data_IF_426051050130
#
_entry.id   IF_426051050130
#
_cell.length_a   1.000
_cell.length_b   1.000
_cell.length_c   1.000
_cell.angle_alpha   90.00
_cell.angle_beta   90.00
_cell.angle_gamma   90.00
#
_symmetry.space_group_name_H-M   'P 1'
#
loop_
_entity.id
_entity.type
_entity.pdbx_description
1 polymer ?
#
# COMPACT_ATOMS: atom_id res chain seq x y z
N UNK A 1 -1.45 -35.05 22.44
CA UNK A 1 -1.98 -35.37 21.20
C UNK A 1 -2.19 -33.70 20.59
N UNK A 2 -0.83 -33.36 20.14
CA UNK A 2 -0.97 -31.89 19.44
C UNK A 2 -1.23 -32.38 17.52
N UNK A 3 -2.26 -32.21 17.36
CA UNK A 3 -2.27 -32.24 15.77
C UNK A 3 -1.61 -31.11 14.90
N UNK A 4 -0.72 -31.40 14.41
CA UNK A 4 -0.33 -30.44 12.95
C UNK A 4 -0.45 -30.16 12.38
N UNK A 5 -1.27 -28.91 12.12
CA UNK A 5 -2.08 -28.42 11.05
C UNK A 5 -1.45 -27.66 10.21
N UNK A 6 -0.55 -28.22 8.93
CA UNK A 6 0.63 -27.78 7.88
C UNK A 6 -0.81 -27.44 6.77
N UNK A 7 -1.37 -26.45 6.35
CA UNK A 7 -2.27 -25.89 5.50
C UNK A 7 -1.33 -25.85 4.21
N UNK A 8 -0.84 -26.44 3.45
CA UNK A 8 -0.09 -26.48 2.00
C UNK A 8 -1.51 -25.43 1.06
N UNK A 9 -1.17 -24.45 1.27
CA UNK A 9 -2.10 -23.32 0.67
C UNK A 9 -1.36 -23.72 -0.69
N UNK A 10 -2.31 -23.99 -1.56
CA UNK A 10 -1.69 -23.96 -3.44
C UNK A 10 -1.67 -21.95 -3.35
N UNK A 11 -0.88 -22.05 -3.73
CA UNK A 11 -0.69 -20.46 -4.30
C UNK A 11 -0.91 -20.24 -5.58
N UNK A 12 -2.24 -20.35 -5.98
CA UNK A 12 -2.34 -19.99 -7.76
C UNK A 12 -1.78 -18.42 -7.97
N UNK A 13 -0.64 -18.48 -8.47
CA UNK A 13 0.49 -17.59 -8.63
C UNK A 13 -0.27 -16.73 -10.00
N UNK A 14 -0.76 -15.92 -9.90
CA UNK A 14 -1.16 -15.10 -11.07
C UNK A 14 0.63 -14.64 -11.93
N UNK A 15 0.77 -14.92 -12.89
CA UNK A 15 1.97 -14.57 -13.74
C UNK A 15 1.59 -13.43 -14.49
N UNK A 16 1.49 -11.97 -14.77
CA UNK A 16 1.28 -11.28 -15.14
C UNK A 16 2.39 -10.78 -16.80
N UNK A 17 1.73 -11.10 -17.63
CA UNK A 17 2.92 -10.04 -19.01
C UNK A 17 2.49 -8.19 -18.92
N UNK A 18 3.96 -7.93 -19.25
CA UNK A 18 3.56 -6.96 -19.65
C UNK A 18 4.54 -6.77 -21.34
N UNK A 19 3.80 -6.29 -22.28
CA UNK A 19 4.31 -6.27 -23.84
C UNK A 19 4.42 -4.42 -23.70
N UNK A 20 5.94 -4.09 -23.55
CA UNK A 20 6.14 -2.82 -24.25
C UNK A 20 6.12 -2.47 -25.43
N UNK A 21 5.15 -2.29 -26.31
CA UNK A 21 5.28 -1.59 -27.83
C UNK A 21 6.20 -0.74 -27.94
N UNK A 22 7.43 -0.75 -28.33
CA UNK A 22 8.68 0.19 -28.71
C UNK A 22 8.37 -0.28 -30.70
N UNK A 23 8.10 1.09 -31.50
CA UNK A 23 7.84 0.84 -32.96
C UNK A 23 9.20 1.02 -33.04
N UNK A 24 10.07 -0.14 -33.13
CA UNK A 24 11.29 -0.09 -34.26
C UNK A 24 12.32 -0.99 -33.54
N UNK A 25 12.52 -2.20 -35.17
CA UNK A 25 13.83 -2.82 -34.36
C UNK A 25 13.06 -4.51 -34.11
N UNK A 26 13.25 -5.15 -34.78
CA UNK A 26 12.71 -6.76 -34.56
C UNK A 26 14.24 -7.08 -33.67
N UNK A 27 13.88 -7.06 -32.29
CA UNK A 27 14.52 -7.83 -31.45
C UNK A 27 13.69 -9.32 -30.95
N UNK A 28 14.21 -10.08 -30.57
CA UNK A 28 13.41 -11.03 -29.47
C UNK A 28 13.27 -10.60 -28.51
N UNK A 29 11.87 -10.03 -28.18
CA UNK A 29 11.54 -9.59 -26.35
C UNK A 29 10.81 -10.77 -26.02
N UNK A 30 11.98 -10.85 -24.91
CA UNK A 30 11.14 -11.70 -23.59
C UNK A 30 10.41 -10.82 -22.83
N UNK A 31 9.26 -11.57 -22.90
CA UNK A 31 7.91 -10.78 -21.97
C UNK A 31 8.69 -10.29 -20.43
N UNK A 32 8.69 -9.45 -19.36
CA UNK A 32 8.82 -9.42 -18.50
C UNK A 32 7.72 -10.16 -17.84
N UNK A 33 7.83 -11.22 -16.99
CA UNK A 33 6.92 -11.88 -15.92
C UNK A 33 7.05 -10.83 -14.84
N UNK A 34 6.33 -10.22 -14.49
CA UNK A 34 6.19 -9.61 -13.31
C UNK A 34 5.83 -10.49 -12.06
N UNK A 35 6.55 -10.67 -11.20
CA UNK A 35 6.33 -11.40 -9.68
C UNK A 35 5.27 -10.22 -8.91
N UNK A 36 4.02 -10.24 -9.34
CA UNK A 36 2.94 -9.78 -8.56
C UNK A 36 2.60 -10.32 -7.18
N UNK A 37 3.42 -11.32 -6.77
CA UNK A 37 2.90 -11.58 -5.61
C UNK A 37 4.11 -10.63 -4.59
N UNK A 38 5.68 -10.56 -5.50
CA UNK A 38 6.41 -9.25 -4.45
C UNK A 38 6.02 -7.57 -3.97
N UNK A 39 4.99 -7.47 -5.06
CA UNK A 39 4.41 -6.27 -5.25
C UNK A 39 3.38 -6.59 -4.51
N UNK A 40 2.59 -6.82 -4.39
CA UNK A 40 1.54 -7.41 -3.30
C UNK A 40 1.78 -7.43 -1.98
N UNK A 41 3.00 -8.06 -1.99
CA UNK A 41 3.74 -8.06 -0.61
C UNK A 41 4.43 -6.93 -0.40
N UNK A 42 5.37 -5.73 -1.11
CA UNK A 42 5.71 -4.38 -0.93
C UNK A 42 4.77 -3.80 -0.65
N UNK A 43 3.51 -4.06 -1.30
CA UNK A 43 2.49 -2.85 -0.77
C UNK A 43 1.73 -3.39 0.46
N UNK A 44 2.20 -4.32 1.02
CA UNK A 44 1.12 -4.64 2.22
C UNK A 44 2.50 -4.59 3.51
N UNK A 45 3.37 -4.43 3.31
CA UNK A 45 4.56 -4.29 4.24
C UNK A 45 4.63 -2.77 4.30
N UNK A 46 4.28 -1.97 3.35
CA UNK A 46 4.30 -0.56 3.67
C UNK A 46 3.33 -0.08 4.32
N UNK A 47 1.86 -0.99 4.11
CA UNK A 47 0.38 -0.47 4.85
C UNK A 47 0.68 -0.88 5.79
N UNK A 48 0.81 -2.26 6.69
CA UNK A 48 1.23 -2.72 8.12
C UNK A 48 2.45 -1.55 8.70
N UNK A 49 3.08 -0.88 8.38
CA UNK A 49 4.09 0.19 8.49
C UNK A 49 3.81 1.43 8.58
N UNK A 50 2.87 1.54 7.82
CA UNK A 50 2.20 3.03 7.92
C UNK A 50 1.38 2.77 9.11
N UNK A 51 0.48 1.26 9.59
CA UNK A 51 -0.24 1.57 10.29
C UNK A 51 -0.22 1.71 11.39
N UNK A 52 1.13 0.66 11.91
CA UNK A 52 1.76 0.43 13.34
C UNK A 52 2.25 2.48 13.48
N UNK A 53 2.99 2.76 12.50
CA UNK A 53 3.74 4.65 13.03
C UNK A 53 2.76 5.69 13.27
N UNK A 54 1.39 5.11 12.77
CA UNK A 54 0.52 5.81 12.80
C UNK A 54 -0.45 5.39 14.31
N UNK A 55 0.14 3.78 14.77
CA UNK A 55 -0.90 3.61 16.04
C UNK A 55 0.84 4.44 17.03
N UNK A 56 2.18 4.42 16.88
CA UNK A 56 2.66 4.39 17.65
C UNK A 56 2.44 6.16 17.97
N UNK A 57 2.14 6.92 17.18
CA UNK A 57 1.64 8.54 16.81
C UNK A 57 0.75 8.72 17.90
N UNK A 58 -0.26 8.01 17.50
CA UNK A 58 -1.53 7.93 18.91
C UNK A 58 -1.72 8.01 19.64
N UNK A 59 -0.36 6.61 20.36
CA UNK A 59 0.12 6.69 21.64
C UNK A 59 0.37 7.97 22.31
N UNK A 60 1.66 7.97 21.59
CA UNK A 60 2.49 9.45 22.54
C UNK A 60 1.32 10.81 22.60
N UNK A 61 0.67 10.61 21.76
CA UNK A 61 -0.35 11.95 21.45
C UNK A 61 -1.22 11.36 23.41
N UNK A 62 -1.43 10.40 22.98
CA UNK A 62 -2.91 10.06 24.50
C UNK A 62 -1.76 9.97 25.54
N UNK A 63 -0.51 9.45 26.09
CA UNK A 63 0.76 9.24 26.70
C UNK A 63 1.04 11.23 27.12
N UNK A 64 0.96 11.55 26.69
CA UNK A 64 1.32 13.24 26.36
C UNK A 64 0.39 14.04 27.13
N UNK A 65 -1.20 13.41 26.74
CA UNK A 65 -2.62 14.50 27.30
C UNK A 65 -2.45 13.78 28.79
N UNK A 66 -2.67 12.31 28.97
CA UNK A 66 -2.19 11.71 29.96
C UNK A 66 -1.34 12.40 31.25
N UNK A 67 -0.41 12.64 31.15
CA UNK A 67 1.35 13.19 31.39
C UNK A 67 0.50 14.44 32.00
N UNK A 68 -0.05 15.15 31.27
CA UNK A 68 -0.54 17.02 31.38
C UNK A 68 -1.96 16.46 32.26
N UNK A 69 -2.58 15.80 32.22
CA UNK A 69 -3.96 15.19 33.63
C UNK A 69 -3.51 14.91 34.80
N UNK A 70 -2.29 14.11 34.93
CA UNK A 70 -1.82 13.05 36.22
C UNK A 70 -1.39 14.10 36.82
N UNK A 71 -1.05 15.54 36.51
CA UNK A 71 -0.26 16.52 37.50
C UNK A 71 -1.39 16.84 38.20
N UNK A 72 -2.76 17.06 38.13
CA UNK A 72 -3.73 16.97 39.04
C UNK A 72 -4.30 15.74 39.54
N UNK A 73 -3.91 14.28 39.49
CA UNK A 73 -4.65 13.63 40.39
C UNK A 73 -4.09 11.80 39.68
N UNK A 74 -4.37 10.92 40.53
CA UNK A 74 -3.52 9.34 40.54
C UNK A 74 -3.68 8.69 39.72
N UNK A 75 -3.11 9.15 38.13
CA UNK A 75 -3.69 8.76 36.91
C UNK A 75 -2.39 8.22 36.68
N UNK A 76 -1.27 7.58 37.52
CA UNK A 76 -0.26 6.32 37.45
C UNK A 76 -0.21 5.51 36.42
N UNK A 77 -1.49 4.44 36.73
CA UNK A 77 -1.75 3.23 36.05
C UNK A 77 -2.22 3.52 34.84
N UNK A 78 -2.82 4.39 34.05
CA UNK A 78 -3.25 4.36 33.07
C UNK A 78 -1.81 4.55 31.45
N UNK A 79 -0.94 5.69 32.59
CA UNK A 79 0.04 5.76 31.63
C UNK A 79 1.12 4.62 31.92
N UNK A 80 1.41 3.96 32.17
CA UNK A 80 1.97 2.43 32.28
C UNK A 80 1.59 1.79 31.88
N UNK A 81 0.54 1.51 31.10
CA UNK A 81 -0.20 0.32 30.67
C UNK A 81 -0.16 1.26 28.73
N UNK A 82 -0.34 2.51 28.75
CA UNK A 82 0.25 3.23 27.37
C UNK A 82 1.70 3.28 27.06
N UNK A 83 2.58 3.03 27.94
CA UNK A 83 3.90 3.18 27.62
C UNK A 83 4.33 1.66 27.08
N UNK A 84 3.79 1.00 28.17
CA UNK A 84 4.07 -0.53 27.32
C UNK A 84 3.54 -1.14 25.95
N UNK A 85 2.33 -0.46 26.25
CA UNK A 85 1.72 -0.91 24.65
C UNK A 85 2.73 -0.05 23.79
N UNK A 86 3.37 1.18 24.17
CA UNK A 86 3.78 1.84 23.22
C UNK A 86 5.18 1.06 22.68
N UNK A 87 5.88 0.64 23.86
CA UNK A 87 7.15 -0.61 23.61
C UNK A 87 6.91 -1.44 22.40
N UNK A 88 5.47 -1.99 22.67
CA UNK A 88 5.07 -3.27 21.52
C UNK A 88 5.07 -2.87 20.39
N UNK A 89 4.78 -1.59 20.51
CA UNK A 89 4.33 -0.92 19.06
C UNK A 89 5.82 -0.98 17.84
N UNK A 90 6.96 -0.21 19.22
CA UNK A 90 7.79 0.31 18.67
C UNK A 90 9.04 -1.07 18.37
N UNK A 91 8.49 -2.19 19.04
CA UNK A 91 9.35 -3.05 18.41
C UNK A 91 9.03 -4.53 16.82
N UNK A 92 7.16 -3.77 16.96
CA UNK A 92 6.62 -4.46 15.85
C UNK A 92 6.86 -3.32 14.64
N UNK A 93 7.53 -2.10 14.90
CA UNK A 93 7.83 -1.22 13.85
C UNK A 93 9.15 -1.51 13.14
N UNK A 94 9.74 -2.16 13.98
CA UNK A 94 11.51 -2.59 13.64
C UNK A 94 11.32 -3.67 12.89
N UNK A 95 10.46 -4.66 13.48
CA UNK A 95 10.35 -6.25 12.50
C UNK A 95 9.65 -5.65 11.14
N UNK A 96 8.81 -4.95 10.86
CA UNK A 96 8.23 -4.34 9.63
C UNK A 96 9.33 -3.72 8.84
N UNK A 97 9.81 -2.51 9.43
CA UNK A 97 10.73 -1.55 8.41
C UNK A 97 12.09 -2.75 8.22
N UNK A 98 12.51 -3.86 8.45
CA UNK A 98 13.16 -4.88 8.10
C UNK A 98 12.31 -5.93 7.19
N UNK A 99 11.42 -5.98 7.08
CA UNK A 99 10.81 -6.60 6.40
C UNK A 99 10.44 -6.05 5.14
N UNK A 100 9.77 -4.82 4.97
CA UNK A 100 9.54 -4.16 3.93
C UNK A 100 10.99 -3.60 3.68
N UNK A 101 12.03 -3.55 3.84
CA UNK A 101 13.71 -3.46 2.95
C UNK A 101 14.18 -5.01 2.58
N UNK A 102 13.50 -5.59 3.16
CA UNK A 102 13.90 -7.16 2.31
C UNK A 102 13.14 -7.33 1.31
N UNK A 103 11.79 -7.27 0.86
CA UNK A 103 10.98 -7.19 0.19
C UNK A 103 11.35 -6.21 -0.76
N UNK A 104 12.00 -4.84 -0.56
CA UNK A 104 12.29 -4.07 -1.28
C UNK A 104 13.58 -4.20 -2.10
N UNK A 105 14.08 -5.00 -1.85
CA UNK A 105 16.13 -5.71 -1.84
C UNK A 105 15.53 -7.05 -3.14
N UNK A 106 14.41 -7.67 -2.98
CA UNK A 106 13.87 -8.41 -3.61
C UNK A 106 13.71 -7.52 -5.08
N UNK A 107 13.46 -6.41 -5.46
CA UNK A 107 13.16 -6.39 -6.47
C UNK A 107 14.35 -6.35 -7.51
N UNK A 108 14.10 -6.89 -8.84
CA UNK A 108 14.85 -7.21 -9.67
C UNK A 108 15.72 -5.82 -10.01
N UNK A 109 16.58 -5.35 -10.53
CA UNK A 109 17.40 -4.36 -10.61
C UNK A 109 17.34 -3.95 -12.14
N UNK A 110 15.84 -3.19 -12.32
CA UNK A 110 15.69 -3.12 -14.09
C UNK A 110 14.90 -2.05 -13.72
N UNK A 111 13.95 -1.47 -14.98
CA UNK A 111 13.48 -0.20 -14.62
C UNK A 111 12.21 -0.01 -13.91
N UNK A 112 11.73 -1.21 -13.32
CA UNK A 112 10.95 -1.51 -11.87
C UNK A 112 10.98 -1.18 -10.61
N UNK A 113 12.62 -1.26 -10.03
CA UNK A 113 13.58 -0.99 -9.18
C UNK A 113 13.67 0.85 -9.37
N UNK A 114 14.05 1.47 -10.43
CA UNK A 114 14.31 2.60 -10.98
C UNK A 114 13.16 3.48 -10.92
N UNK A 115 11.88 2.58 -11.21
CA UNK A 115 10.59 3.30 -11.09
C UNK A 115 10.02 3.72 -9.71
N UNK A 116 10.10 2.60 -8.44
CA UNK A 116 10.00 2.48 -7.53
C UNK A 116 10.95 3.36 -6.77
N UNK A 117 12.03 3.33 -6.91
CA UNK A 117 13.14 4.32 -5.86
C UNK A 117 12.56 5.73 -6.53
N UNK A 118 12.51 5.87 -8.05
CA UNK A 118 12.19 7.41 -8.32
C UNK A 118 10.86 8.14 -7.62
N UNK A 119 10.37 7.49 -7.67
CA UNK A 119 9.12 7.71 -6.95
C UNK A 119 9.21 7.75 -5.27
N UNK A 120 9.96 6.55 -4.90
CA UNK A 120 10.12 7.21 -3.32
C UNK A 120 11.20 8.09 -2.94
N UNK A 121 12.43 8.63 -3.91
CA UNK A 121 12.52 9.50 -3.62
C UNK A 121 12.15 10.94 -4.15
N UNK A 122 10.60 11.01 -4.69
CA UNK A 122 9.93 12.19 -4.10
C UNK A 122 9.42 12.64 -2.94
N UNK A 123 9.98 13.18 -2.21
CA UNK A 123 8.89 13.30 -0.66
C UNK A 123 7.63 13.73 -0.82
N UNK A 124 6.41 13.84 -1.75
CA UNK A 124 5.36 14.18 -1.56
C UNK A 124 4.89 12.64 -2.38
N UNK A 125 5.25 11.82 -2.74
CA UNK A 125 4.99 10.72 -3.31
C UNK A 125 3.71 10.41 -2.93
N UNK A 126 3.58 10.28 -1.56
CA UNK A 126 2.55 9.75 -1.18
C UNK A 126 1.05 10.76 -1.21
N UNK A 127 1.42 11.64 -1.55
CA UNK A 127 -0.06 12.61 -2.18
C UNK A 127 -0.20 12.24 -3.57
N UNK A 128 0.26 11.24 -3.91
CA UNK A 128 -0.34 11.13 -5.33
C UNK A 128 -1.95 11.03 -5.39
N UNK A 129 -2.28 11.26 -6.22
CA UNK A 129 -3.95 11.35 -6.96
C UNK A 129 -4.66 9.68 -6.40
N UNK A 130 -4.13 8.82 -6.88
CA UNK A 130 -4.82 7.75 -6.40
C UNK A 130 -4.52 7.03 -5.02
N UNK A 131 -3.70 7.74 -4.68
CA UNK A 131 -3.32 7.22 -2.75
C UNK A 131 -4.66 8.08 -2.36
N UNK A 132 -4.49 9.42 -2.74
CA UNK A 132 -5.33 10.50 -2.15
C UNK A 132 -6.88 10.03 -1.95
N UNK A 133 -7.03 9.41 -3.54
CA UNK A 133 -8.65 8.82 -3.78
C UNK A 133 -8.83 7.64 -3.02
N UNK A 134 -7.91 7.07 -2.79
CA UNK A 134 -8.12 5.65 -1.97
C UNK A 134 -8.31 5.79 -0.53
N UNK A 135 -7.56 7.29 0.10
CA UNK A 135 -8.00 7.71 1.33
C UNK A 135 -9.18 8.07 1.13
N UNK A 136 -9.63 8.97 0.42
CA UNK A 136 -10.42 9.17 0.53
C UNK A 136 -12.25 8.68 0.13
N UNK A 137 -11.93 6.96 -0.49
CA UNK A 137 -12.87 6.11 -0.98
C UNK A 137 -13.20 5.18 0.45
N UNK A 138 -12.24 5.87 1.22
CA UNK A 138 -12.09 4.56 2.40
C UNK A 138 -12.88 5.52 3.58
N UNK A 139 -13.44 6.87 3.31
CA UNK A 139 -13.69 7.76 4.50
C UNK A 139 -12.34 8.29 5.17
N UNK A 140 -10.99 7.98 4.52
CA UNK A 140 -10.38 8.66 5.60
C UNK A 140 -10.07 10.22 5.38
N UNK A 141 -9.24 10.93 5.81
CA UNK A 141 -9.30 12.12 5.93
C UNK A 141 -8.81 12.85 5.33
N UNK A 142 -8.47 12.90 4.12
CA UNK A 142 -8.29 13.66 3.03
C UNK A 142 -10.08 13.82 2.50
N UNK A 143 -11.16 13.53 3.34
CA UNK A 143 -12.49 13.53 2.78
C UNK A 143 -13.07 15.01 3.59
N UNK A 144 -12.12 15.10 5.06
CA UNK A 144 -12.21 15.94 5.57
C UNK A 144 -11.17 17.68 5.21
N UNK A 145 -10.50 17.61 4.36
CA UNK A 145 -9.49 19.25 4.73
C UNK A 145 -9.08 19.35 5.29
N UNK A 146 -8.61 17.79 6.96
CA UNK A 146 -8.33 18.84 7.88
C UNK A 146 -6.22 18.61 7.99
N UNK A 147 -6.50 18.91 6.61
CA UNK A 147 -4.46 19.25 6.71
C UNK A 147 -3.26 18.13 7.04
N UNK A 148 -4.56 17.24 7.22
CA UNK A 148 -3.30 16.11 8.00
C UNK A 148 -2.31 15.03 7.32
N UNK A 149 -2.32 14.79 5.85
CA UNK A 149 -1.81 13.85 5.20
C UNK A 149 -0.64 14.76 4.52
N UNK A 150 -1.09 16.05 4.17
CA UNK A 150 0.37 16.95 4.09
C UNK A 150 0.70 17.48 4.49
N UNK A 151 0.18 17.55 6.25
CA UNK A 151 1.44 18.09 7.18
C UNK A 151 2.18 17.00 7.62
N UNK A 152 1.88 15.82 7.63
CA UNK A 152 2.60 14.20 7.92
C UNK A 152 4.61 14.26 7.34
N UNK A 153 4.74 14.96 6.55
CA UNK A 153 6.45 15.26 6.61
C UNK A 153 7.00 15.52 7.98
N UNK A 154 6.61 16.20 9.04
CA UNK A 154 7.03 16.47 9.72
C UNK A 154 7.16 15.33 11.36
N UNK A 155 6.43 14.38 10.98
CA UNK A 155 7.08 13.39 11.89
C UNK A 155 7.63 12.09 12.02
N UNK A 156 8.00 12.11 10.74
CA UNK A 156 8.47 10.55 10.61
C UNK A 156 9.88 11.00 9.97
N UNK A 157 10.62 10.17 11.15
CA UNK A 157 12.35 10.63 11.20
C UNK A 157 13.08 10.19 10.50
N UNK A 158 12.56 9.55 9.76
CA UNK A 158 13.72 8.72 8.12
C UNK A 158 12.44 8.27 6.91
N UNK A 159 11.65 9.17 6.48
CA UNK A 159 11.22 9.13 5.22
C UNK A 159 10.17 7.50 5.01
N UNK A 160 10.27 6.61 5.63
CA UNK A 160 9.35 5.49 5.98
C UNK A 160 8.30 5.94 6.46
N UNK A 161 6.79 4.81 6.26
CA UNK A 161 6.00 5.33 6.82
C UNK A 161 5.09 6.53 6.40
N UNK A 162 5.49 7.35 5.71
CA UNK A 162 4.86 8.67 5.36
C UNK A 162 3.72 8.41 4.47
N UNK A 163 2.72 8.20 4.69
CA UNK A 163 1.44 8.04 3.50
C UNK A 163 0.00 8.25 4.24
N UNK A 164 -0.82 8.54 3.57
CA UNK A 164 -2.18 8.46 3.70
C UNK A 164 -2.72 8.45 5.32
N UNK A 165 -3.62 8.41 5.43
CA UNK A 165 -4.04 7.68 7.29
C UNK A 165 -4.54 5.91 6.94
N UNK A 166 -4.23 5.39 7.94
CA UNK A 166 -4.97 4.36 8.11
C UNK A 166 -5.60 4.47 8.98
N UNK A 167 -6.74 3.42 9.56
CA UNK A 167 -7.58 3.56 11.07
C UNK A 167 -6.99 3.75 12.25
N UNK A 168 -5.72 3.69 12.04
CA UNK A 168 -5.22 3.69 13.80
C UNK A 168 -4.75 5.65 13.79
N UNK A 169 -5.01 6.12 12.71
CA UNK A 169 -4.46 7.80 12.96
C UNK A 169 -5.60 8.36 13.67
N UNK A 170 -4.93 9.44 15.01
CA UNK A 170 -5.95 9.60 15.59
C UNK A 170 -6.83 10.43 15.53
N UNK A 171 -6.66 11.68 14.49
CA UNK A 171 -7.51 12.50 13.52
C UNK A 171 -9.19 11.73 13.20
N UNK A 172 -8.61 10.36 12.74
CA UNK A 172 -9.53 9.77 11.81
C UNK A 172 -10.68 8.58 13.21
N UNK A 173 -9.65 8.39 14.41
CA UNK A 173 -9.87 8.14 15.12
C UNK A 173 -11.21 9.01 16.12
N UNK A 174 -10.39 10.21 16.13
CA UNK A 174 -11.65 11.33 17.32
C UNK A 174 -12.79 11.31 16.25
N UNK A 175 -12.75 11.48 14.77
CA UNK A 175 -13.66 11.89 14.30
C UNK A 175 -14.35 11.20 14.11
N UNK A 176 -14.35 9.96 13.91
CA UNK A 176 -15.00 8.25 14.06
C UNK A 176 -15.71 8.49 15.81
N UNK A 177 -14.73 9.04 16.34
CA UNK A 177 -15.19 9.02 17.59
C UNK A 177 -15.55 7.68 18.41
N UNK A 178 -14.26 6.51 17.85
CA UNK A 178 -13.81 4.93 18.58
C UNK A 178 -13.06 4.56 18.04
N UNK A 179 -12.07 3.58 18.59
CA UNK A 179 -11.43 2.49 18.21
C UNK A 179 -11.85 1.54 17.55
N UNK A 180 -11.22 0.69 16.74
CA UNK A 180 -11.48 -0.60 15.85
C UNK A 180 -10.84 -1.37 16.95
N UNK A 181 -11.33 -2.66 17.73
CA UNK A 181 -11.05 -3.33 18.42
C UNK A 181 -10.18 -4.74 17.24
N UNK A 182 -9.61 -5.47 17.82
CA UNK A 182 -8.33 -6.12 17.15
C UNK A 182 -8.85 -6.90 15.67
N UNK A 183 -9.67 -7.95 15.84
CA UNK A 183 -10.48 -8.50 15.21
C UNK A 183 -11.44 -7.62 14.27
N UNK A 184 -12.18 -6.12 14.02
CA UNK A 184 -12.11 -4.87 13.43
C UNK A 184 -11.27 -4.72 12.37
N UNK A 185 -9.84 -4.96 13.10
CA UNK A 185 -8.27 -4.34 12.45
C UNK A 185 -7.95 -5.35 11.47
N UNK A 186 -8.43 -6.20 11.85
CA UNK A 186 -7.69 -7.83 11.40
C UNK A 186 -9.10 -8.00 9.82
N UNK A 187 -10.55 -7.82 10.18
CA UNK A 187 -11.09 -7.63 8.52
C UNK A 187 -10.79 -7.10 8.05
N UNK A 188 -10.46 -5.62 8.29
CA UNK A 188 -10.09 -4.48 7.47
C UNK A 188 -8.56 -4.99 6.65
N UNK A 189 -7.67 -5.49 7.06
CA UNK A 189 -6.73 -6.00 7.00
C UNK A 189 -6.58 -7.72 5.84
N UNK A 190 -7.19 -7.91 5.67
CA UNK A 190 -8.29 -9.72 5.29
C UNK A 190 -9.05 -9.08 4.29
N UNK A 191 -9.47 -8.01 3.85
CA UNK A 191 -10.38 -6.99 2.94
C UNK A 191 -9.22 -6.28 1.89
N UNK A 192 -8.45 -5.96 3.12
CA UNK A 192 -7.84 -5.04 1.91
C UNK A 192 -6.69 -6.16 1.05
N UNK A 193 -6.20 -7.55 2.02
CA UNK A 193 -5.06 -8.67 1.13
C UNK A 193 -6.40 -9.25 0.06
N UNK A 194 -7.72 -9.64 0.37
CA UNK A 194 -8.44 -9.52 -0.81
C UNK A 194 -8.36 -8.53 -1.78
N UNK A 195 -8.57 -7.66 -1.61
CA UNK A 195 -8.92 -6.55 -2.94
C UNK A 195 -7.53 -6.51 -3.74
N UNK A 196 -6.45 -6.73 -2.84
CA UNK A 196 -5.20 -6.83 -3.68
C UNK A 196 -4.95 -7.91 -4.79
N UNK A 197 -5.46 -9.03 -4.20
CA UNK A 197 -5.64 -10.53 -4.90
C UNK A 197 -6.30 -10.84 -5.48
N UNK A 198 -7.32 -9.98 -5.84
CA UNK A 198 -8.70 -10.16 -6.24
C UNK A 198 -8.70 -10.14 -8.10
N UNK A 199 -9.50 -11.15 -8.70
CA UNK A 199 -9.46 -11.75 -10.53
C UNK A 199 -9.80 -9.93 -10.73
N UNK A 200 -10.16 -9.39 -10.33
CA UNK A 200 -10.00 -7.60 -11.21
C UNK A 200 -9.01 -7.08 -10.43
N UNK A 201 -7.85 -7.17 -11.26
CA UNK A 201 -6.37 -6.22 -11.11
C UNK A 201 -6.64 -4.58 -11.11
N UNK A 202 -7.85 -3.78 -10.83
CA UNK A 202 -8.04 -2.40 -11.16
C UNK A 202 -7.75 -2.05 -9.96
N UNK A 203 -7.98 -2.57 -8.23
CA UNK A 203 -7.06 -2.21 -7.47
C UNK A 203 -5.76 -1.87 -7.26
N UNK A 204 -5.07 -3.36 -7.78
CA UNK A 204 -4.04 -3.82 -7.59
C UNK A 204 -3.42 -2.76 -8.55
N UNK A 205 -3.31 -2.54 -9.81
CA UNK A 205 -2.87 -1.34 -10.70
C UNK A 205 -2.84 0.04 -10.35
N UNK A 206 -4.00 0.41 -9.66
CA UNK A 206 -4.43 1.92 -9.31
C UNK A 206 -3.50 2.37 -7.88
N UNK A 207 -3.24 1.02 -7.01
CA UNK A 207 -2.16 0.98 -5.83
C UNK A 207 -0.71 0.66 -6.33
N UNK A 208 -0.78 0.28 -7.03
CA UNK A 208 1.20 -0.71 -7.21
C UNK A 208 1.28 0.97 -8.42
N UNK A 209 0.92 1.34 -9.49
CA UNK A 209 0.81 2.78 -10.34
C UNK A 209 1.24 4.15 -9.81
N UNK A 210 0.76 4.21 -8.49
CA UNK A 210 0.96 5.24 -7.41
C UNK A 210 2.81 4.86 -6.62
N UNK A 211 3.01 3.74 -6.57
CA UNK A 211 3.96 3.12 -6.16
C UNK A 211 5.66 3.13 -6.77
N UNK A 212 5.13 2.95 -8.40
CA UNK A 212 6.17 2.75 -9.42
C UNK A 212 6.23 3.55 -10.63
N UNK A 213 5.33 3.55 -10.78
CA UNK A 213 4.96 4.29 -12.46
C UNK A 213 4.15 6.08 -12.31
N UNK A 214 4.77 6.81 -12.04
CA UNK A 214 4.30 8.72 -12.29
C UNK A 214 4.36 8.51 -13.89
N UNK A 215 5.94 8.25 -14.74
CA UNK A 215 6.16 8.57 -15.39
C UNK A 215 6.07 8.03 -16.59
N UNK A 216 5.80 6.55 -16.74
CA UNK A 216 5.72 5.91 -18.05
C UNK A 216 4.37 5.93 -18.91
N UNK A 217 3.61 6.70 -18.37
CA UNK A 217 2.18 6.86 -19.20
C UNK A 217 1.97 8.11 -19.63
N UNK A 218 3.14 9.00 -19.54
CA UNK A 218 3.26 10.43 -20.45
C UNK A 218 3.78 9.99 -21.44
N UNK A 219 4.75 8.78 -21.73
CA UNK A 219 5.28 8.58 -23.48
C UNK A 219 3.96 7.22 -23.81
N UNK A 220 3.84 6.89 -25.05
CA UNK A 220 2.75 6.24 -25.17
C UNK A 220 3.40 4.59 -25.37
N UNK A 221 3.17 4.13 -24.12
CA UNK A 221 3.56 2.93 -23.13
C UNK A 221 2.40 1.74 -23.18
N UNK A 222 2.19 0.60 -24.50
CA UNK A 222 0.72 -0.22 -24.47
C UNK A 222 1.56 -1.37 -23.29
N UNK A 223 0.21 -1.26 -22.13
CA UNK A 223 0.73 -2.27 -21.60
C UNK A 223 -0.44 -3.48 -21.94
N UNK A 224 -0.08 -4.92 -22.08
CA UNK A 224 -0.85 -5.74 -22.63
C UNK A 224 -0.77 -6.76 -21.48
N UNK A 225 -2.48 -6.88 -20.98
CA UNK A 225 -2.64 -7.76 -19.39
C UNK A 225 -2.90 -9.07 -20.35
N UNK A 226 -2.48 -9.99 -19.95
CA UNK A 226 -2.78 -11.64 -20.15
C UNK A 226 -3.73 -12.13 -18.53
N UNK A 227 -5.26 -12.23 -18.31
CA UNK A 227 -5.13 -13.09 -17.18
C UNK A 227 -5.81 -14.24 -17.63
N UNK A 228 -4.98 -15.29 -16.63
CA UNK A 228 -5.55 -16.79 -16.62
C UNK A 228 -6.92 -16.64 -15.57
N UNK A 229 -7.73 -17.69 -16.51
CA UNK A 229 -9.17 -17.88 -16.63
C UNK A 229 -10.46 -17.06 -17.07
N UNK A 230 -10.02 -16.41 -18.04
CA UNK A 230 -11.10 -15.34 -19.23
C UNK A 230 -10.79 -15.77 -20.26
N UNK A 231 -10.76 -17.41 -21.05
CA UNK A 231 -10.56 -17.55 -22.19
C UNK A 231 -9.32 -16.37 -23.10
N UNK A 232 -8.19 -16.22 -22.66
CA UNK A 232 -7.39 -15.26 -23.63
C UNK A 232 -7.63 -13.94 -23.78
N UNK A 233 -8.33 -13.35 -23.41
CA UNK A 233 -8.56 -11.82 -23.18
C UNK A 233 -7.84 -11.34 -23.02
N UNK A 234 -6.97 -10.63 -24.16
CA UNK A 234 -5.93 -9.64 -23.59
C UNK A 234 -6.78 -7.90 -23.81
N UNK A 235 -6.40 -7.39 -22.52
CA UNK A 235 -6.14 -6.12 -22.43
C UNK A 235 -5.66 -5.30 -22.73
N UNK A 236 -5.60 -4.36 -23.85
CA UNK A 236 -4.72 -3.68 -24.31
C UNK A 236 -4.70 -2.04 -23.89
N UNK A 237 -3.70 -1.59 -23.24
CA UNK A 237 -4.05 0.10 -22.12
C UNK A 237 -3.04 0.13 -23.33
N UNK A 238 -3.72 1.55 -23.80
CA UNK A 238 -3.27 2.56 -24.76
C UNK A 238 -4.15 3.82 -24.18
N UNK A 239 -2.66 4.74 -23.23
CA UNK A 239 -2.88 5.82 -22.28
C UNK A 239 -2.25 6.91 -23.74
N UNK A 240 -2.94 7.96 -24.25
CA UNK A 240 -2.88 9.40 -24.61
C UNK A 240 -3.02 10.44 -23.83
N UNK A 241 -2.07 11.21 -23.64
CA UNK A 241 -2.19 12.23 -22.90
C UNK A 241 -3.02 12.96 -22.35
N UNK A 242 -3.94 12.68 -22.84
CA UNK A 242 -5.60 13.64 -22.55
C UNK A 242 -6.39 13.02 -21.87
N UNK A 243 -7.00 12.22 -22.10
CA UNK A 243 -7.96 11.47 -21.48
C UNK A 243 -7.48 9.66 -21.58
N UNK A 244 -7.48 9.16 -20.26
CA UNK A 244 -7.44 7.32 -19.89
C UNK A 244 -9.06 6.96 -20.74
N UNK A 245 -9.06 6.97 -21.82
CA UNK A 245 -9.80 6.24 -22.26
C UNK A 245 -10.01 4.68 -22.32
N UNK A 246 -10.40 4.23 -21.44
CA UNK A 246 -10.35 2.30 -21.23
C UNK A 246 -11.45 1.73 -22.52
N UNK A 247 -10.53 1.84 -23.67
CA UNK A 247 -11.09 0.46 -24.71
C UNK A 247 -10.81 -0.51 -24.11
N UNK A 248 -12.02 -1.50 -23.91
CA UNK A 248 -12.33 -2.65 -23.51
C UNK A 248 -12.07 -3.42 -25.12
N UNK A 249 -10.89 -3.99 -25.71
CA UNK A 249 -10.88 -4.30 -27.27
C UNK A 249 -10.94 -6.18 -26.82
N UNK A 250 -11.95 -7.20 -26.71
CA UNK A 250 -12.28 -8.56 -26.86
C UNK A 250 -11.64 -8.48 -28.16
N UNK A 251 -10.95 -9.61 -28.00
CA UNK A 251 -10.14 -10.10 -29.31
C UNK A 251 -11.24 -11.32 -29.18
N UNK A 252 -12.47 -11.48 -29.71
CA UNK A 252 -11.77 -13.01 -29.69
C UNK A 252 -11.59 -13.59 -30.58
N UNK A 253 -11.04 -15.32 -30.46
CA UNK A 253 -10.21 -15.93 -31.21
C UNK A 253 -11.16 -16.54 -32.26
N UNK A 254 -10.58 -16.12 -33.58
CA UNK A 254 -10.98 -16.59 -34.90
C UNK A 254 -10.62 -18.31 -34.56
#
# INVERSE_FOLDING_TARGET
>A
MLGEYMTLFTSSGYVYHSKQVCHGLFSAYKPSTYNTTLFIGIIWAETSLRSTVQRENALNDKIGAAKKLSNIDDSDLQCDQLEEELEEVKKTRAHQERDLYEKESMLPMTSLKKGYDSVKGNPAWYLQKELVEDCIGKGGCCSWDCGCCERCRSSAKKGKGIEHRTVECICCIHDRGFEFTAEEKKNLDDRFDRMLRAGNPAFFFKIANARTFRNLWSGKTRLNITMPGFGGVRLTFACSTLYCHFKLAVCLPI
#
